data_IF_543092506561
#
_entry.id   IF_543092506561
#
_cell.length_a   1.000
_cell.length_b   1.000
_cell.length_c   1.000
_cell.angle_alpha   90.00
_cell.angle_beta   90.00
_cell.angle_gamma   90.00
#
_symmetry.space_group_name_H-M   'P 1'
#
loop_
_entity.id
_entity.type
_entity.pdbx_description
1 polymer ?
#
# COMPACT_ATOMS: atom_id res chain seq x y z
N UNK A 1 -11.29 -29.27 -11.36
CA UNK A 1 -11.04 -28.19 -10.12
C UNK A 1 -10.60 -27.01 -10.39
N UNK A 2 -11.61 -25.63 -10.34
CA UNK A 2 -11.16 -24.51 -10.91
C UNK A 2 -9.98 -24.17 -10.07
N UNK A 3 -9.34 -23.18 -10.64
CA UNK A 3 -8.12 -22.90 -10.14
C UNK A 3 -8.35 -22.01 -9.77
N UNK A 4 -7.36 -21.21 -8.26
CA UNK A 4 -7.56 -20.29 -7.53
C UNK A 4 -8.09 -18.68 -8.20
N UNK A 5 -6.82 -18.46 -9.46
CA UNK A 5 -7.27 -17.12 -10.31
C UNK A 5 -8.69 -17.15 -10.63
N UNK A 6 -9.48 -18.65 -10.89
CA UNK A 6 -10.35 -18.87 -11.77
C UNK A 6 -11.49 -18.27 -10.44
N UNK A 7 -11.53 -18.87 -9.99
CA UNK A 7 -12.49 -18.16 -8.87
C UNK A 7 -12.27 -17.09 -8.13
N UNK A 8 -11.29 -16.48 -7.82
CA UNK A 8 -11.21 -14.50 -7.56
C UNK A 8 -11.95 -13.95 -9.35
N UNK A 9 -11.92 -14.58 -10.53
CA UNK A 9 -12.56 -13.65 -11.42
C UNK A 9 -13.78 -13.83 -11.47
N UNK A 10 -14.43 -15.29 -11.27
CA UNK A 10 -15.48 -15.40 -10.24
C UNK A 10 -16.38 -14.58 -9.44
N UNK A 11 -15.46 -14.10 -8.65
CA UNK A 11 -15.78 -13.31 -7.41
C UNK A 11 -16.09 -12.02 -7.69
N UNK A 12 -14.97 -11.66 -8.83
CA UNK A 12 -15.16 -10.24 -9.66
C UNK A 12 -16.23 -10.20 -10.78
N UNK A 13 -16.74 -11.08 -11.36
CA UNK A 13 -17.58 -11.34 -12.42
C UNK A 13 -19.11 -11.10 -11.75
N UNK A 14 -19.19 -11.60 -10.59
CA UNK A 14 -20.37 -10.97 -10.00
C UNK A 14 -20.87 -9.83 -9.83
N UNK A 15 -20.02 -8.38 -9.68
CA UNK A 15 -20.23 -7.28 -9.33
C UNK A 15 -20.88 -6.77 -8.23
N UNK A 16 -21.24 -7.82 -7.32
CA UNK A 16 -22.20 -7.22 -5.96
C UNK A 16 -20.72 -7.35 -5.31
N UNK A 17 -20.60 -6.21 -4.46
CA UNK A 17 -19.79 -6.27 -3.19
C UNK A 17 -20.24 -7.39 -1.93
N UNK A 18 -19.99 -8.22 -1.70
CA UNK A 18 -20.52 -9.09 -0.51
C UNK A 18 -20.49 -8.34 0.75
N UNK A 19 -19.79 -7.31 0.79
CA UNK A 19 -19.47 -6.78 2.18
C UNK A 19 -21.13 -6.15 2.55
N UNK A 20 -21.57 -6.14 3.84
CA UNK A 20 -22.37 -5.44 4.27
C UNK A 20 -22.78 -4.14 4.50
N UNK A 21 -23.41 -3.67 3.68
CA UNK A 21 -23.30 -1.92 3.95
C UNK A 21 -22.80 -1.23 5.34
N UNK A 22 -21.40 -0.56 5.02
CA UNK A 22 -20.88 -0.41 6.18
C UNK A 22 -21.84 0.09 7.37
N UNK A 23 -22.05 -0.28 8.73
CA UNK A 23 -22.34 -0.09 9.77
C UNK A 23 -22.52 1.44 9.80
N UNK A 24 -23.08 1.80 11.24
CA UNK A 24 -24.05 3.59 11.02
C UNK A 24 -22.65 4.57 10.66
N UNK A 25 -21.38 4.00 10.77
CA UNK A 25 -20.23 4.97 11.33
C UNK A 25 -19.82 5.38 9.40
N UNK A 26 -20.10 4.99 8.45
CA UNK A 26 -20.05 4.99 7.19
C UNK A 26 -18.54 4.43 6.81
N UNK A 27 -18.37 4.48 5.51
CA UNK A 27 -16.91 4.30 4.88
C UNK A 27 -16.18 5.79 5.37
N UNK A 28 -15.09 5.59 5.49
CA UNK A 28 -13.71 6.44 6.22
C UNK A 28 -13.82 7.64 4.64
N UNK A 29 -13.38 8.81 4.60
CA UNK A 29 -13.56 9.45 3.75
C UNK A 29 -12.13 9.87 2.86
N UNK A 30 -11.34 9.02 3.77
CA UNK A 30 -9.68 9.21 3.85
C UNK A 30 -9.31 7.12 3.25
N UNK A 31 -8.42 7.76 2.25
CA UNK A 31 -7.53 6.61 1.46
C UNK A 31 -6.91 5.65 2.83
N UNK A 32 -7.08 3.72 2.76
CA UNK A 32 -6.32 3.15 3.64
C UNK A 32 -5.25 2.93 2.69
N UNK A 33 -4.43 3.29 3.73
CA UNK A 33 -2.82 3.15 2.95
C UNK A 33 -2.11 2.09 3.79
N UNK A 34 -2.12 0.81 2.87
CA UNK A 34 -1.81 -0.36 3.22
C UNK A 34 -0.08 -0.66 3.50
N UNK A 35 1.16 -0.88 4.08
CA UNK A 35 2.09 -1.11 4.65
C UNK A 35 2.63 -2.68 5.01
N UNK A 36 3.40 -2.99 4.09
CA UNK A 36 3.86 -4.34 4.30
C UNK A 36 4.52 -4.93 5.36
N UNK A 37 4.54 -5.87 5.80
CA UNK A 37 5.66 -6.12 7.02
C UNK A 37 7.05 -6.32 6.24
N UNK A 38 7.80 -6.82 7.35
CA UNK A 38 9.15 -7.63 6.98
C UNK A 38 9.08 -8.53 5.55
N UNK A 39 9.66 -8.72 4.63
CA UNK A 39 9.71 -9.35 3.74
C UNK A 39 8.62 -9.56 2.58
N UNK A 40 7.74 -8.45 2.72
CA UNK A 40 6.88 -8.03 1.94
C UNK A 40 6.88 -7.21 0.51
N UNK A 41 6.03 -6.82 0.05
CA UNK A 41 6.09 -5.54 -1.22
C UNK A 41 4.78 -5.18 -1.47
N UNK A 42 5.02 -3.95 -2.31
CA UNK A 42 3.66 -3.09 -2.39
C UNK A 42 3.59 -2.71 -3.89
N UNK A 43 2.69 -2.11 -4.11
CA UNK A 43 1.88 -1.83 -5.45
C UNK A 43 2.70 -1.65 -6.77
N UNK A 44 4.40 -0.61 -6.29
CA UNK A 44 5.36 -0.48 -7.32
C UNK A 44 6.21 -1.65 -7.47
N UNK A 45 6.17 -2.86 -6.17
CA UNK A 45 7.35 -3.60 -6.62
C UNK A 45 6.90 -4.30 -8.13
N UNK A 46 7.50 -5.19 -8.55
CA UNK A 46 7.11 -6.14 -9.81
C UNK A 46 5.95 -6.83 -9.69
N UNK A 47 6.57 -7.63 -8.38
CA UNK A 47 6.08 -8.88 -7.59
C UNK A 47 4.06 -8.65 -7.15
N UNK A 48 4.48 -7.31 -6.95
CA UNK A 48 2.89 -7.35 -6.52
C UNK A 48 1.89 -7.54 -8.08
N UNK A 49 2.01 -7.54 -9.04
CA UNK A 49 1.24 -7.68 -9.91
C UNK A 49 0.98 -9.57 -10.53
N UNK A 50 1.70 -9.87 -10.04
CA UNK A 50 2.05 -11.51 -10.28
C UNK A 50 1.03 -12.04 -8.88
N UNK A 51 1.59 -11.41 -8.04
CA UNK A 51 1.46 -12.11 -6.50
C UNK A 51 0.96 -10.72 -5.44
N UNK A 52 -0.50 -10.05 -5.49
CA UNK A 52 -0.80 -9.31 -4.79
C UNK A 52 -0.41 -9.64 -2.64
N UNK A 53 0.32 -8.83 -2.24
CA UNK A 53 0.69 -8.66 -1.16
C UNK A 53 -0.29 -9.53 -0.14
N UNK A 54 -1.35 -8.43 -0.49
CA UNK A 54 -2.58 -8.50 0.65
C UNK A 54 -3.52 -9.58 -0.29
N UNK A 55 -3.91 -10.98 0.11
CA UNK A 55 -4.52 -12.31 -0.28
C UNK A 55 -3.81 -13.27 -0.60
N UNK A 56 -2.57 -12.86 -1.64
CA UNK A 56 -1.17 -14.17 -1.59
C UNK A 56 -2.12 -15.11 -2.82
N UNK A 57 -2.34 -16.02 -2.40
CA UNK A 57 -2.75 -16.81 -3.65
C UNK A 57 -4.46 -16.87 -3.14
N UNK A 58 -4.83 -16.04 -2.44
CA UNK A 58 -6.12 -15.83 -2.35
C UNK A 58 -7.06 -15.01 -2.79
N UNK A 59 -6.13 -14.39 -3.59
CA UNK A 59 -6.65 -13.08 -4.51
C UNK A 59 -6.41 -11.61 -4.13
N UNK A 60 -6.21 -10.48 -5.24
CA UNK A 60 -6.20 -9.59 -4.70
C UNK A 60 -7.24 -8.71 -3.85
N UNK A 61 -6.83 -8.69 -2.42
CA UNK A 61 -7.34 -7.97 -1.32
C UNK A 61 -8.17 -6.78 -1.73
N UNK A 62 -6.82 -6.13 -2.02
CA UNK A 62 -7.25 -4.08 -1.82
C UNK A 62 -7.78 -4.35 -3.62
N UNK A 63 -8.16 -4.46 -4.58
CA UNK A 63 -8.49 -4.83 -5.32
C UNK A 63 -9.70 -5.30 -5.32
N UNK A 64 -10.42 -6.03 -4.45
CA UNK A 64 -11.95 -6.48 -3.88
C UNK A 64 -12.46 -5.34 -3.63
N UNK A 65 -11.43 -4.31 -2.51
CA UNK A 65 -12.06 -3.51 -1.41
C UNK A 65 -12.06 -2.06 -2.34
N UNK A 66 -11.58 -1.78 -3.43
CA UNK A 66 -11.45 -1.12 -4.35
C UNK A 66 -12.59 -1.38 -5.01
N UNK A 67 -13.16 -2.64 -5.58
CA UNK A 67 -14.38 -2.71 -6.20
C UNK A 67 -15.70 -1.97 -5.71
N UNK A 68 -15.38 -2.32 -4.35
CA UNK A 68 -16.49 -2.24 -3.32
C UNK A 68 -16.30 -0.79 -2.63
N UNK A 69 -15.68 0.24 -3.14
CA UNK A 69 -15.90 1.79 -3.37
C UNK A 69 -14.78 1.68 -2.27
N UNK A 70 -14.09 1.20 -1.66
CA UNK A 70 -13.09 1.66 -0.86
C UNK A 70 -11.56 2.59 -1.38
N UNK A 71 -11.53 3.61 -0.98
CA UNK A 71 -9.94 3.68 -1.67
C UNK A 71 -8.44 3.25 -1.30
N UNK A 72 -8.21 2.40 -1.39
CA UNK A 72 -7.23 1.15 -0.63
C UNK A 72 -6.03 1.32 -1.57
N UNK A 73 -4.97 1.76 -0.95
CA UNK A 73 -3.49 1.84 -1.44
C UNK A 73 -2.24 1.29 -0.92
N UNK A 74 -1.45 0.29 -1.41
CA UNK A 74 -0.32 -0.51 -1.52
C UNK A 74 0.91 0.39 -1.47
N UNK A 75 1.43 0.60 -0.05
CA UNK A 75 2.70 1.34 -0.07
C UNK A 75 3.80 0.49 -0.40
N UNK A 76 4.93 0.83 -1.07
CA UNK A 76 6.19 -0.16 -1.62
C UNK A 76 7.48 0.35 -0.41
N UNK A 77 7.51 0.07 0.57
CA UNK A 77 8.84 0.24 1.51
C UNK A 77 10.05 -0.67 1.29
N UNK A 78 11.24 -0.07 2.22
CA UNK A 78 12.19 -1.04 1.91
C UNK A 78 11.73 -2.64 2.87
N UNK A 79 12.11 -3.45 2.01
CA UNK A 79 11.70 -5.24 2.33
C UNK A 79 12.65 -5.43 3.58
N UNK A 80 13.52 -5.07 3.93
CA UNK A 80 14.31 -5.39 5.50
C UNK A 80 15.10 -3.90 5.71
N UNK A 81 14.87 -3.23 5.78
CA UNK A 81 14.83 -1.88 5.94
C UNK A 81 13.98 -1.64 7.54
N UNK A 82 15.15 -0.75 8.43
CA UNK A 82 14.84 -0.37 9.54
C UNK A 82 13.21 0.26 9.29
N UNK A 83 12.60 0.46 11.05
CA UNK A 83 11.82 1.22 10.89
C UNK A 83 11.45 2.66 10.59
N UNK A 84 12.69 3.30 10.88
CA UNK A 84 13.29 4.91 10.16
C UNK A 84 13.30 5.16 9.03
N UNK A 85 13.90 3.83 8.48
CA UNK A 85 14.10 3.68 7.14
C UNK A 85 12.45 3.79 6.33
N UNK A 86 11.90 2.80 6.84
CA UNK A 86 10.54 2.72 6.19
C UNK A 86 9.62 3.66 6.43
N UNK A 87 9.94 4.32 7.06
CA UNK A 87 8.88 5.45 7.71
C UNK A 87 8.94 6.63 6.74
N UNK A 88 10.57 7.10 6.59
CA UNK A 88 11.54 7.93 5.80
C UNK A 88 10.53 7.82 4.31
N UNK A 89 10.39 6.46 4.20
CA UNK A 89 10.18 5.77 2.69
C UNK A 89 8.84 6.52 2.21
N UNK A 90 7.79 5.47 3.21
CA UNK A 90 6.61 5.78 3.43
C UNK A 90 6.29 7.49 3.09
N UNK A 91 6.51 8.49 4.03
CA UNK A 91 6.46 9.81 3.96
C UNK A 91 6.77 10.04 2.38
N UNK A 92 7.62 9.79 1.91
CA UNK A 92 8.56 10.04 0.59
C UNK A 92 7.37 9.39 -0.64
N UNK A 93 7.17 8.21 -0.38
CA UNK A 93 6.02 7.69 -1.47
C UNK A 93 4.54 8.69 -1.18
N UNK A 94 3.94 8.90 0.00
CA UNK A 94 2.86 9.48 0.42
C UNK A 94 2.71 10.29 -0.64
N UNK A 95 3.78 11.99 -0.36
CA UNK A 95 4.22 13.05 -0.57
C UNK A 95 4.58 13.29 -1.82
N UNK A 96 5.11 12.02 -2.65
CA UNK A 96 6.28 12.22 -4.01
C UNK A 96 7.48 12.75 -3.13
N UNK A 97 8.37 12.37 -4.04
CA UNK A 97 10.20 12.62 -3.92
C UNK A 97 11.20 11.76 -3.30
N UNK A 98 12.28 11.64 -2.87
CA UNK A 98 13.11 10.83 -2.57
C UNK A 98 13.20 11.13 -1.03
N UNK A 99 13.21 9.44 -0.78
CA UNK A 99 13.20 9.00 0.66
C UNK A 99 14.47 9.79 1.35
N UNK A 100 14.30 10.70 2.34
CA UNK A 100 15.78 11.99 2.95
C UNK A 100 15.77 10.86 4.37
N UNK A 101 16.64 10.05 4.60
CA UNK A 101 17.11 9.38 5.89
C UNK A 101 17.33 10.34 6.73
N UNK A 102 18.14 11.13 6.22
CA UNK A 102 18.69 12.22 7.18
C UNK A 102 20.29 12.32 7.86
N UNK A 103 21.17 12.86 7.57
CA UNK A 103 22.38 13.22 7.78
C UNK A 103 22.70 11.83 9.18
N UNK A 104 22.38 12.49 10.49
CA UNK A 104 22.71 11.64 11.39
C UNK A 104 22.33 10.60 11.24
N UNK A 105 21.24 9.86 11.14
CA UNK A 105 20.63 8.42 10.84
C UNK A 105 21.84 7.53 10.20
N UNK A 106 21.88 8.31 8.37
CA UNK A 106 22.62 7.53 7.45
C UNK A 106 23.91 7.63 8.12
N UNK A 107 25.01 8.76 8.62
CA UNK A 107 26.17 8.39 9.40
C UNK A 107 26.47 7.29 10.16
N UNK A 108 25.33 7.47 11.09
CA UNK A 108 25.29 6.26 12.35
C UNK A 108 25.33 4.90 12.14
N UNK A 109 24.46 4.59 11.19
CA UNK A 109 24.20 2.76 10.31
C UNK A 109 25.01 2.71 9.10
N UNK A 110 25.80 4.01 8.99
CA UNK A 110 26.92 3.37 7.51
C UNK A 110 26.15 3.30 6.31
N UNK A 111 25.01 4.07 5.99
CA UNK A 111 24.27 3.76 4.63
C UNK A 111 24.00 5.60 4.23
N UNK A 112 23.68 5.17 2.94
CA UNK A 112 23.19 6.69 2.01
C UNK A 112 22.24 7.22 2.42
N UNK A 113 22.17 8.74 3.06
CA UNK A 113 21.27 9.60 3.33
C UNK A 113 20.00 9.32 2.26
N UNK A 114 19.94 9.54 0.76
CA UNK A 114 19.07 9.19 0.08
C UNK A 114 19.02 7.90 -0.32
N UNK A 115 17.60 7.88 -0.20
CA UNK A 115 16.97 6.50 -0.55
C UNK A 115 15.88 6.39 -2.14
N UNK A 116 15.27 5.39 -2.09
CA UNK A 116 14.37 4.97 -3.21
C UNK A 116 13.55 6.65 -3.39
N UNK A 117 13.57 7.23 -4.94
CA UNK A 117 12.71 8.41 -5.47
C UNK A 117 11.39 7.85 -5.94
N UNK A 118 10.31 8.60 -5.53
CA UNK A 118 8.63 8.20 -5.53
C UNK A 118 8.42 9.58 -6.44
N UNK A 119 8.24 9.56 -7.48
CA UNK A 119 8.31 10.76 -8.78
C UNK A 119 6.80 10.70 -8.40
N UNK A 120 5.97 10.24 -8.13
CA UNK A 120 4.12 10.19 -8.43
C UNK A 120 3.99 10.02 -6.79
N UNK A 121 3.49 11.01 -6.03
CA UNK A 121 2.74 10.61 -4.99
C UNK A 121 1.69 9.78 -4.91
N UNK A 122 1.51 8.54 -3.78
CA UNK A 122 0.75 7.54 -3.39
C UNK A 122 -0.81 8.15 -3.13
N UNK A 123 -0.68 9.39 -2.15
CA UNK A 123 -1.77 10.32 -1.99
C UNK A 123 -1.56 11.76 -2.47
N UNK A 124 -1.65 12.32 -3.54
CA UNK A 124 -1.53 13.75 -3.97
C UNK A 124 -1.95 14.77 -2.99
N UNK A 125 -2.83 14.67 -2.56
CA UNK A 125 -3.65 15.67 -1.62
C UNK A 125 -3.26 15.16 0.36
N UNK A 126 -2.70 14.87 0.25
CA UNK A 126 -2.31 13.88 1.81
C UNK A 126 -2.04 15.41 2.35
N UNK A 127 -2.32 15.61 3.72
CA UNK A 127 -2.09 16.65 4.36
C UNK A 127 -3.33 16.70 5.59
N UNK A 128 -3.16 18.03 6.80
CA UNK A 128 -4.36 17.94 7.53
C UNK A 128 -5.05 18.22 7.53
N UNK A 129 -5.89 18.45 6.37
CA UNK A 129 -7.06 18.56 6.07
C UNK A 129 -7.68 17.22 4.85
N UNK A 130 -6.55 16.70 4.93
CA UNK A 130 -6.82 14.83 3.99
C UNK A 130 -5.90 13.97 4.69
N UNK A 131 -6.25 13.69 5.36
CA UNK A 131 -5.50 12.46 6.65
C UNK A 131 -5.25 11.26 5.88
N UNK A 132 -5.07 10.26 6.14
CA UNK A 132 -4.88 8.63 5.77
C UNK A 132 -5.13 8.01 6.85
N UNK A 133 -5.81 6.75 6.76
CA UNK A 133 -5.70 5.92 7.67
C UNK A 133 -4.18 4.84 7.38
N UNK A 134 -3.89 4.16 8.33
CA UNK A 134 -2.77 3.41 8.04
C UNK A 134 -3.04 1.87 8.89
#
# INVERSE_FOLDING_TARGET
MKTPQQLLQQTLEVGECLLPDASPGGRTPYPTVFVHGLLGWGARDALYRAVPYWGLAAGDVLGYLNACGYDCRAASVGIISSAWDRACELYAELTGGTADYGIAHAQRFGHARFGTAYPNPLVPDWGADRPVDL
#
